data_IF_292455320611
#
_entry.id   IF_292455320611
#
_cell.length_a   1.000
_cell.length_b   1.000
_cell.length_c   1.000
_cell.angle_alpha   90.00
_cell.angle_beta   90.00
_cell.angle_gamma   90.00
#
_symmetry.space_group_name_H-M   'P 1'
#
loop_
_entity.id
_entity.type
_entity.pdbx_description
1 polymer ?
#
# COMPACT_ATOMS: atom_id res chain seq x y z
N UNK A 1 3.47 -4.04 -23.02
CA UNK A 1 2.53 -2.84 -23.00
C UNK A 1 3.31 -3.24 -20.91
N UNK A 2 4.15 -2.00 -20.83
CA UNK A 2 5.22 -2.15 -19.73
C UNK A 2 4.54 -1.84 -18.44
N UNK A 3 4.67 -2.83 -17.15
CA UNK A 3 3.83 -1.73 -16.09
C UNK A 3 4.79 -1.31 -15.25
N UNK A 4 4.14 0.10 -14.14
CA UNK A 4 4.56 0.57 -13.39
C UNK A 4 4.98 -0.48 -11.91
N UNK A 5 6.18 -0.87 -11.24
CA UNK A 5 5.53 -1.45 -10.26
C UNK A 5 5.97 -0.05 -8.69
N UNK A 6 5.57 -0.26 -7.58
CA UNK A 6 5.61 0.56 -6.61
C UNK A 6 5.98 -0.09 -5.20
N UNK A 7 7.21 0.39 -4.60
CA UNK A 7 7.16 0.02 -3.10
C UNK A 7 6.66 0.49 -2.08
N UNK A 8 5.57 0.58 -2.39
CA UNK A 8 4.51 0.41 -1.05
C UNK A 8 4.23 -0.72 -0.06
N UNK A 9 4.27 -0.31 1.28
CA UNK A 9 4.74 -1.70 2.09
C UNK A 9 3.46 -1.57 2.92
N UNK A 10 3.46 -2.37 4.01
CA UNK A 10 2.20 -2.25 4.72
C UNK A 10 1.92 -1.16 5.56
N UNK A 11 2.83 -0.56 6.20
CA UNK A 11 3.06 0.99 6.71
C UNK A 11 2.18 1.59 6.18
N UNK A 12 2.57 2.02 4.31
CA UNK A 12 1.76 3.03 3.91
C UNK A 12 0.47 2.52 3.64
N UNK A 13 0.06 1.32 3.73
CA UNK A 13 -1.62 1.04 3.40
C UNK A 13 -2.35 1.36 5.05
N UNK A 14 -1.55 1.21 6.47
CA UNK A 14 -1.97 1.90 7.60
C UNK A 14 -2.11 3.27 7.56
N UNK A 15 -1.26 3.99 6.37
CA UNK A 15 -0.81 5.27 6.77
C UNK A 15 -1.87 5.91 5.52
N UNK A 16 -2.50 5.20 4.85
CA UNK A 16 -3.58 5.39 3.66
C UNK A 16 -5.12 5.29 4.36
N UNK A 17 -5.00 4.03 5.41
CA UNK A 17 -6.99 3.71 5.58
C UNK A 17 -6.77 4.83 6.78
N UNK A 18 -5.97 4.81 7.72
CA UNK A 18 -5.87 6.03 9.00
C UNK A 18 -6.46 7.79 8.36
N UNK A 19 -5.94 7.60 7.00
CA UNK A 19 -5.77 9.19 6.80
C UNK A 19 -7.34 9.08 6.10
N UNK A 20 -8.15 8.39 5.29
CA UNK A 20 -9.10 7.79 4.90
C UNK A 20 -10.67 8.10 5.69
N UNK A 21 -9.92 7.36 6.70
CA UNK A 21 -11.10 6.97 7.99
C UNK A 21 -11.11 8.73 8.82
N UNK A 22 -9.97 9.40 8.95
CA UNK A 22 -9.81 10.96 9.87
C UNK A 22 -10.81 11.32 8.50
N UNK A 23 -10.27 11.83 7.53
CA UNK A 23 -11.37 12.38 6.42
C UNK A 23 -13.22 11.81 6.06
N UNK A 24 -13.39 11.22 6.55
CA UNK A 24 -15.01 10.72 7.43
C UNK A 24 -14.94 10.04 5.80
N UNK A 25 -14.29 9.35 5.18
CA UNK A 25 -14.38 8.24 3.82
C UNK A 25 -15.49 7.27 4.04
N UNK A 26 -16.22 7.11 3.09
CA UNK A 26 -17.09 5.64 3.07
C UNK A 26 -16.15 4.35 3.08
N UNK A 27 -16.82 2.95 3.53
CA UNK A 27 -15.98 2.06 3.22
C UNK A 27 -15.16 1.79 2.10
N UNK A 28 -15.27 2.42 1.03
CA UNK A 28 -14.29 2.25 -0.27
C UNK A 28 -13.13 3.17 -0.14
N UNK A 29 -13.26 4.11 0.78
CA UNK A 29 -12.08 5.03 0.94
C UNK A 29 -11.43 3.89 2.08
N UNK A 30 -11.84 3.57 3.03
CA UNK A 30 -11.62 2.86 4.19
C UNK A 30 -10.60 1.10 3.66
N UNK A 31 -11.05 1.21 2.72
CA UNK A 31 -10.30 -0.49 1.64
C UNK A 31 -8.50 -0.41 1.44
N UNK A 32 -8.02 0.84 2.15
CA UNK A 32 -6.47 1.15 1.47
C UNK A 32 -6.33 1.11 0.02
N UNK A 33 -5.13 1.11 -0.10
CA UNK A 33 -4.35 1.01 -1.39
C UNK A 33 -4.58 -0.41 -2.21
N UNK A 34 -4.79 -0.37 -3.46
CA UNK A 34 -5.33 -1.60 -4.14
C UNK A 34 -4.28 -2.77 -4.52
N UNK A 35 -3.48 -3.75 -4.03
CA UNK A 35 -2.63 -4.48 -4.40
C UNK A 35 -1.89 -4.41 -6.22
N UNK A 36 -2.87 -4.02 -7.25
CA UNK A 36 -2.79 -4.10 -8.60
C UNK A 36 -4.20 -2.52 -8.87
N UNK A 37 -3.50 -1.98 -9.75
CA UNK A 37 -5.12 -0.76 -10.23
C UNK A 37 -4.34 -0.63 -11.65
N UNK A 38 -4.76 -0.66 -12.59
CA UNK A 38 -4.46 -0.48 -14.16
C UNK A 38 -3.07 -1.03 -14.37
N UNK A 39 -2.43 -0.12 -15.02
CA UNK A 39 -1.13 -0.32 -15.60
C UNK A 39 -0.14 -0.07 -13.91
N UNK A 40 -0.44 -0.12 -12.78
CA UNK A 40 0.10 -0.07 -11.26
C UNK A 40 0.32 -1.57 -10.52
N UNK A 41 1.21 -1.90 -10.15
CA UNK A 41 1.60 -2.94 -8.86
C UNK A 41 2.59 -2.43 -8.10
N UNK A 42 1.87 -3.13 -6.70
CA UNK A 42 2.56 -2.87 -5.56
C UNK A 42 2.87 -4.82 -4.39
N UNK A 43 3.80 -5.27 -5.22
CA UNK A 43 4.27 -6.10 -4.93
C UNK A 43 4.71 -6.43 -3.06
N UNK A 44 5.18 -5.48 -2.64
CA UNK A 44 5.26 -5.60 -0.97
C UNK A 44 4.35 -5.14 -0.43
N UNK A 45 3.01 -4.50 -0.88
CA UNK A 45 2.21 -4.02 -0.13
C UNK A 45 1.50 -4.73 1.35
N UNK A 46 1.64 -6.40 1.33
CA UNK A 46 1.53 -6.49 2.56
C UNK A 46 3.29 -7.22 3.63
N UNK A 47 3.70 -6.24 3.43
CA UNK A 47 5.01 -6.81 4.17
C UNK A 47 5.24 -5.30 4.94
N UNK A 48 5.70 -5.62 6.14
CA UNK A 48 5.98 -4.94 7.16
C UNK A 48 7.58 -4.02 6.58
N UNK A 49 8.25 -2.53 6.74
CA UNK A 49 9.03 -2.31 7.08
C UNK A 49 10.71 -2.70 7.63
N UNK A 50 9.60 -3.51 8.61
CA UNK A 50 10.99 -3.99 9.10
C UNK A 50 11.30 -5.16 8.70
N UNK A 51 10.45 -6.14 8.02
CA UNK A 51 10.81 -7.25 7.27
C UNK A 51 11.86 -6.75 5.92
N UNK A 52 11.43 -5.61 5.47
CA UNK A 52 12.03 -5.25 4.23
C UNK A 52 13.61 -4.91 5.35
N UNK A 53 13.52 -4.05 5.60
CA UNK A 53 14.51 -3.51 6.68
C UNK A 53 15.75 -5.05 6.91
N UNK A 54 15.33 -6.10 7.27
CA UNK A 54 15.87 -7.19 7.87
C UNK A 54 16.21 -7.80 6.97
N UNK A 55 15.40 -8.06 5.44
CA UNK A 55 16.12 -8.64 4.59
C UNK A 55 17.30 -7.86 3.58
N UNK A 56 17.39 -6.72 3.53
CA UNK A 56 18.52 -5.63 3.39
C UNK A 56 20.00 -5.86 3.75
N UNK A 57 19.78 -6.84 5.06
CA UNK A 57 20.93 -6.27 5.92
C UNK A 57 21.69 -8.19 5.60
#
# INVERSE_FOLDING_TARGET
MDKIVLGHNLDDQVETVTMNFIRGSGLTGISGISPESSDIIHPILSIKRDEIVEYLK
#
